data_IF_370064461890
#
_entry.id   IF_370064461890
#
_cell.length_a   1.000
_cell.length_b   1.000
_cell.length_c   1.000
_cell.angle_alpha   90.00
_cell.angle_beta   90.00
_cell.angle_gamma   90.00
#
_symmetry.space_group_name_H-M   'P 1'
#
loop_
_entity.id
_entity.type
_entity.pdbx_description
1 polymer ?
#
# COMPACT_ATOMS: atom_id res chain seq x y z
N UNK A 1 -20.05 7.81 6.91
CA UNK A 1 -19.49 7.32 5.64
C UNK A 1 -21.00 7.64 5.25
N UNK A 2 -21.00 8.68 3.71
CA UNK A 2 -21.73 9.04 2.68
C UNK A 2 -21.84 7.83 2.01
N UNK A 3 -23.31 6.93 1.92
CA UNK A 3 -23.01 6.21 0.91
C UNK A 3 -24.35 6.41 -0.47
N UNK A 4 -23.84 6.57 -1.75
CA UNK A 4 -24.69 6.90 -2.75
C UNK A 4 -24.67 5.77 -3.92
N UNK A 5 -26.03 5.53 -5.21
CA UNK A 5 -25.95 4.74 -5.62
C UNK A 5 -25.24 4.64 -6.78
N UNK A 6 -24.43 4.15 -7.20
CA UNK A 6 -23.53 4.09 -8.75
C UNK A 6 -24.27 3.51 -9.69
N UNK A 7 -24.27 3.56 -11.06
CA UNK A 7 -24.87 3.31 -12.19
C UNK A 7 -25.29 2.07 -12.60
N UNK A 8 -24.24 0.80 -11.82
CA UNK A 8 -24.44 -0.72 -11.66
C UNK A 8 -25.86 -0.88 -10.53
N UNK A 9 -26.19 0.20 -9.63
CA UNK A 9 -27.36 0.31 -8.89
C UNK A 9 -26.85 -0.18 -7.39
N UNK A 10 -25.64 -0.63 -7.23
CA UNK A 10 -24.92 -0.41 -5.75
C UNK A 10 -24.46 0.45 -4.98
N UNK A 11 -25.13 0.48 -3.60
CA UNK A 11 -24.55 1.79 -2.39
C UNK A 11 -23.09 1.44 -2.64
N UNK A 12 -22.29 2.88 -3.03
CA UNK A 12 -20.82 2.90 -2.59
C UNK A 12 -20.42 4.33 -1.94
N UNK A 13 -19.61 4.31 -1.35
CA UNK A 13 -19.24 5.45 -0.14
C UNK A 13 -18.42 6.18 -1.11
N UNK A 14 -18.97 7.64 -0.62
CA UNK A 14 -18.37 8.85 -1.48
C UNK A 14 -16.96 9.26 -0.94
N UNK A 15 -16.63 9.04 0.29
CA UNK A 15 -14.93 9.39 0.42
C UNK A 15 -14.83 7.75 1.25
N UNK A 16 -13.41 7.68 1.07
CA UNK A 16 -12.36 6.24 2.07
C UNK A 16 -11.08 6.91 1.82
N UNK A 17 -10.85 6.64 3.50
CA UNK A 17 -9.69 6.74 4.07
C UNK A 17 -9.45 8.39 3.91
N UNK A 18 -10.12 9.69 4.08
CA UNK A 18 -9.98 10.67 3.35
C UNK A 18 -9.99 10.94 2.03
N UNK A 19 -9.87 10.11 1.49
CA UNK A 19 -9.86 10.30 -0.25
C UNK A 19 -11.14 10.38 -0.83
N UNK A 20 -11.05 11.29 -1.95
CA UNK A 20 -12.91 11.27 -2.69
C UNK A 20 -12.64 10.17 -3.53
N UNK A 21 -13.88 9.34 -3.30
CA UNK A 21 -14.60 8.44 -4.11
C UNK A 21 -14.75 8.63 -5.30
N UNK A 22 -15.00 8.03 -6.39
CA UNK A 22 -15.54 8.02 -7.78
C UNK A 22 -16.65 7.14 -8.35
N UNK A 23 -17.72 7.08 -7.72
CA UNK A 23 -18.64 5.84 -8.25
C UNK A 23 -18.80 5.66 -9.60
N UNK A 24 -18.48 4.21 -9.86
CA UNK A 24 -18.92 4.11 -10.97
C UNK A 24 -19.80 4.65 -12.15
N UNK A 25 -19.36 5.57 -13.05
CA UNK A 25 -20.72 6.27 -13.79
C UNK A 25 -21.02 5.67 -15.08
N UNK A 26 -20.81 3.89 -15.34
CA UNK A 26 -21.43 3.27 -16.53
C UNK A 26 -19.92 3.34 -17.59
N UNK A 27 -19.82 2.16 -18.20
CA UNK A 27 -18.78 1.61 -19.21
C UNK A 27 -18.67 3.03 -20.28
N UNK A 28 -17.43 3.13 -20.65
CA UNK A 28 -16.97 4.48 -20.58
C UNK A 28 -17.60 6.27 -20.66
N UNK A 29 -18.31 5.75 -19.17
CA UNK A 29 -18.34 7.56 -18.74
C UNK A 29 -18.06 8.22 -17.50
N UNK A 30 -16.57 7.75 -17.43
CA UNK A 30 -15.81 8.41 -16.61
C UNK A 30 -14.23 8.60 -17.28
N UNK A 31 -14.05 9.68 -17.86
CA UNK A 31 -12.78 10.21 -18.20
C UNK A 31 -11.36 10.49 -16.97
N UNK A 32 -10.52 9.77 -16.70
CA UNK A 32 -9.92 10.41 -15.88
C UNK A 32 -9.09 11.54 -16.63
N UNK A 33 -8.73 12.66 -15.42
CA UNK A 33 -7.92 13.80 -15.73
C UNK A 33 -6.62 13.89 -14.88
N UNK A 34 -5.96 15.27 -15.46
CA UNK A 34 -4.43 15.21 -14.58
C UNK A 34 -3.30 14.72 -14.89
N UNK A 35 -2.32 14.45 -13.94
CA UNK A 35 -0.80 14.13 -14.25
C UNK A 35 -1.08 13.09 -13.31
N UNK A 36 0.23 12.08 -13.82
CA UNK A 36 0.59 11.10 -13.03
C UNK A 36 1.58 11.29 -12.03
N UNK A 37 2.34 10.83 -10.72
CA UNK A 37 3.28 11.07 -10.09
C UNK A 37 4.22 10.86 -10.94
N UNK A 38 5.20 12.44 -10.52
CA UNK A 38 6.58 12.44 -11.20
C UNK A 38 7.54 12.49 -10.11
N UNK A 39 8.55 11.10 -9.98
CA UNK A 39 9.37 11.43 -8.98
C UNK A 39 10.85 12.16 -9.26
N UNK A 40 11.17 12.66 -8.07
CA UNK A 40 12.13 13.80 -8.27
C UNK A 40 13.53 12.79 -8.97
N UNK A 41 14.42 13.90 -10.20
CA UNK A 41 15.45 13.68 -10.69
C UNK A 41 16.24 13.46 -9.40
N UNK A 42 16.94 12.17 -9.48
CA UNK A 42 18.17 12.12 -8.91
C UNK A 42 19.40 11.91 -9.35
N UNK A 43 20.61 11.93 -8.51
CA UNK A 43 22.13 12.50 -9.48
C UNK A 43 23.17 11.78 -8.54
N UNK A 44 23.90 11.01 -9.30
CA UNK A 44 25.21 10.43 -8.97
C UNK A 44 26.13 11.13 -7.86
N UNK A 45 25.95 12.07 -8.19
CA UNK A 45 26.56 13.40 -7.06
C UNK A 45 26.01 13.22 -5.76
N UNK A 46 25.23 12.53 -5.08
CA UNK A 46 24.15 12.20 -3.78
C UNK A 46 24.76 10.86 -3.49
N UNK A 47 25.79 10.27 -4.12
CA UNK A 47 26.44 8.76 -4.07
C UNK A 47 27.74 8.87 -3.85
N UNK A 48 28.62 7.62 -3.52
CA UNK A 48 30.27 7.55 -3.59
C UNK A 48 30.36 7.51 -5.25
N UNK A 49 31.62 7.94 -4.86
CA UNK A 49 31.78 7.75 -6.42
C UNK A 49 32.60 6.71 -7.10
N UNK A 50 32.93 5.56 -6.24
CA UNK A 50 32.52 4.33 -7.24
C UNK A 50 31.44 4.13 -7.17
N UNK A 51 30.08 4.77 -7.41
CA UNK A 51 28.45 4.16 -7.61
C UNK A 51 28.43 3.08 -6.52
N UNK A 52 28.72 2.63 -5.91
CA UNK A 52 28.32 1.65 -5.09
C UNK A 52 27.34 2.30 -3.94
N UNK A 53 25.90 1.68 -3.91
CA UNK A 53 24.36 1.95 -3.71
C UNK A 53 24.45 1.13 -2.47
N UNK A 54 25.08 -0.10 -2.34
CA UNK A 54 25.07 -0.56 -1.25
C UNK A 54 24.65 -0.33 0.20
N UNK A 55 24.07 -1.10 1.37
CA UNK A 55 24.07 -0.59 2.78
C UNK A 55 23.87 -1.96 3.51
N UNK A 56 24.38 -2.07 4.69
CA UNK A 56 24.57 -2.66 5.51
C UNK A 56 23.26 -3.81 5.69
N UNK A 57 22.48 -3.00 5.89
CA UNK A 57 20.91 -3.58 6.25
C UNK A 57 19.54 -2.49 5.83
N UNK A 58 18.72 -3.14 5.48
CA UNK A 58 17.66 -3.18 5.30
C UNK A 58 17.43 -1.83 6.33
N UNK A 59 17.41 -1.73 7.52
CA UNK A 59 17.01 -0.46 8.37
C UNK A 59 17.76 0.82 7.82
N UNK A 60 18.94 0.62 7.61
CA UNK A 60 19.41 1.74 6.76
C UNK A 60 19.00 2.18 5.57
N UNK A 61 18.48 0.90 4.68
CA UNK A 61 17.81 1.84 3.27
C UNK A 61 16.69 2.43 3.83
N UNK A 62 16.29 2.08 4.80
CA UNK A 62 14.64 2.60 5.09
C UNK A 62 14.95 3.38 5.64
N UNK A 63 15.55 4.00 6.44
CA UNK A 63 16.27 5.61 6.89
C UNK A 63 17.05 6.35 5.97
N UNK A 64 17.73 6.37 4.83
CA UNK A 64 18.20 6.35 4.18
C UNK A 64 17.02 7.38 2.83
N UNK A 65 16.42 6.37 2.78
CA UNK A 65 15.19 6.48 1.71
C UNK A 65 14.02 7.49 2.47
N UNK A 66 14.08 8.05 3.62
CA UNK A 66 13.38 8.97 4.42
C UNK A 66 12.00 8.58 5.16
N UNK A 67 11.75 7.14 5.21
CA UNK A 67 10.53 6.58 5.75
C UNK A 67 10.27 7.28 7.29
N UNK A 68 9.11 7.91 7.50
CA UNK A 68 8.26 8.28 8.02
C UNK A 68 6.91 7.54 8.33
N UNK A 69 6.35 8.30 9.35
CA UNK A 69 5.45 8.09 9.87
C UNK A 69 3.56 8.09 8.88
N UNK A 70 2.97 7.57 8.60
CA UNK A 70 2.01 8.39 7.42
C UNK A 70 2.08 7.89 6.25
N UNK A 71 3.52 7.48 6.08
CA UNK A 71 4.03 7.17 4.46
C UNK A 71 3.34 5.84 3.44
N UNK A 72 3.26 5.99 2.60
CA UNK A 72 3.09 4.51 1.48
C UNK A 72 4.15 3.67 1.21
N UNK A 73 4.35 2.48 1.58
CA UNK A 73 5.03 1.18 1.36
C UNK A 73 4.79 0.46 0.00
N UNK A 74 5.20 -0.05 -0.55
CA UNK A 74 4.44 -0.92 -1.99
C UNK A 74 5.44 -1.98 -1.43
N UNK A 75 4.91 -3.00 -2.18
CA UNK A 75 5.64 -4.67 -2.49
C UNK A 75 5.17 -4.94 -4.00
N UNK A 76 6.10 -5.85 -4.61
CA UNK A 76 5.31 -6.90 -5.25
C UNK A 76 5.27 -8.50 -4.81
N UNK A 77 4.38 -9.27 -5.34
CA UNK A 77 3.72 -10.54 -5.20
C UNK A 77 4.41 -11.57 -5.74
N UNK A 78 5.09 -11.18 -6.69
CA UNK A 78 6.33 -12.83 -7.43
C UNK A 78 6.75 -13.65 -6.80
N UNK A 79 6.72 -13.59 -5.43
CA UNK A 79 7.35 -14.64 -4.66
C UNK A 79 6.23 -15.63 -3.83
N UNK A 80 4.98 -15.02 -4.14
CA UNK A 80 3.86 -15.39 -3.85
C UNK A 80 3.81 -16.02 -1.91
N UNK A 81 3.50 -17.00 -1.78
CA UNK A 81 4.04 -18.01 -0.24
C UNK A 81 5.11 -17.93 0.05
N UNK A 82 6.43 -17.54 -0.47
CA UNK A 82 7.81 -18.02 -0.52
C UNK A 82 7.93 -15.73 -0.13
N UNK A 83 7.41 -15.13 -0.15
CA UNK A 83 7.68 -13.75 -0.03
C UNK A 83 8.21 -13.63 1.40
N UNK A 84 9.37 -14.06 2.27
CA UNK A 84 9.60 -13.42 3.41
C UNK A 84 10.65 -11.82 3.46
N UNK A 85 10.02 -11.34 1.94
CA UNK A 85 10.79 -9.95 2.32
C UNK A 85 9.82 -9.20 2.52
N UNK A 86 8.66 -8.91 2.52
CA UNK A 86 7.54 -8.06 2.75
C UNK A 86 7.63 -8.37 4.13
N UNK A 87 7.53 -9.55 5.49
CA UNK A 87 7.52 -10.00 6.38
C UNK A 87 8.54 -9.17 7.52
N UNK A 88 10.25 -9.30 6.77
CA UNK A 88 10.92 -8.77 7.25
C UNK A 88 11.11 -7.48 6.81
N UNK A 89 10.45 -6.72 5.68
CA UNK A 89 10.31 -5.38 5.93
C UNK A 89 9.46 -4.83 6.77
N UNK A 90 8.38 -5.00 7.23
CA UNK A 90 7.27 -4.82 8.41
C UNK A 90 7.69 -5.31 9.76
N UNK A 91 8.63 -6.50 10.26
CA UNK A 91 9.70 -6.48 11.26
C UNK A 91 10.55 -4.82 11.53
N UNK A 92 11.17 -4.65 10.21
CA UNK A 92 12.20 -3.69 10.56
C UNK A 92 11.56 -2.09 10.20
N UNK A 93 10.06 -2.18 9.83
CA UNK A 93 9.50 -1.34 10.59
C UNK A 93 8.74 -0.46 11.86
N UNK A 94 8.61 -1.78 11.99
CA UNK A 94 8.00 -1.67 13.77
C UNK A 94 9.40 -1.42 14.51
N UNK A 95 10.41 -2.15 14.47
CA UNK A 95 11.79 -1.89 15.13
C UNK A 95 11.71 -0.51 15.27
N UNK A 96 11.79 0.25 14.47
CA UNK A 96 12.19 1.47 13.81
C UNK A 96 11.60 2.20 14.17
N UNK A 97 9.78 2.16 15.01
CA UNK A 97 8.88 2.52 16.21
C UNK A 97 8.26 3.12 15.13
N UNK A 98 7.70 3.37 13.39
CA UNK A 98 7.24 3.67 12.84
C UNK A 98 5.77 3.23 12.45
N UNK A 99 4.99 4.24 12.41
CA UNK A 99 3.33 4.06 12.22
C UNK A 99 2.43 4.41 10.94
N UNK A 100 1.31 4.25 11.11
CA UNK A 100 0.25 4.52 10.58
C UNK A 100 1.13 3.91 8.84
N UNK A 101 1.51 3.32 8.30
CA UNK A 101 1.92 2.90 7.19
C UNK A 101 0.67 2.31 6.24
N UNK A 102 0.36 3.20 5.20
CA UNK A 102 -0.37 2.23 3.79
C UNK A 102 0.05 1.25 3.43
N UNK A 103 0.43 0.24 3.45
CA UNK A 103 0.77 -0.79 2.65
C UNK A 103 0.06 -0.54 1.38
N UNK A 104 0.94 -1.01 0.25
CA UNK A 104 0.46 -0.61 -1.25
C UNK A 104 1.00 -1.93 -2.10
N UNK A 105 0.55 -3.08 -1.36
CA UNK A 105 1.17 -4.56 -1.62
C UNK A 105 0.27 -4.25 -3.62
N UNK A 106 0.71 -5.27 -4.50
CA UNK A 106 0.37 -5.72 -5.43
C UNK A 106 -0.77 -6.85 -5.61
N UNK A 107 -0.33 -7.52 -4.36
CA UNK A 107 -1.18 -8.36 -3.98
C UNK A 107 -0.79 -9.08 -2.47
N UNK A 108 -1.35 -9.83 -1.60
CA UNK A 108 -0.90 -10.72 -0.77
C UNK A 108 -1.04 -11.89 -0.30
N UNK A 109 -0.76 -12.71 0.13
CA UNK A 109 -0.57 -14.11 0.71
C UNK A 109 -0.69 -15.12 1.89
N UNK A 110 -1.15 -15.67 2.52
CA UNK A 110 -1.30 -16.72 3.26
C UNK A 110 0.41 -16.24 4.48
N UNK A 111 1.34 -16.18 3.51
CA UNK A 111 2.98 -16.09 4.16
C UNK A 111 2.35 -15.06 4.66
N UNK A 112 2.02 -13.61 4.60
CA UNK A 112 1.87 -12.69 5.04
C UNK A 112 0.60 -12.41 6.33
N UNK A 113 0.30 -13.62 6.95
CA UNK A 113 -0.56 -13.65 8.13
C UNK A 113 0.72 -12.88 9.34
N UNK A 114 1.74 -13.25 9.04
CA UNK A 114 2.33 -12.58 10.52
C UNK A 114 2.64 -11.39 10.46
N UNK A 115 1.83 -10.14 9.63
CA UNK A 115 1.59 -8.87 9.64
C UNK A 115 0.27 -8.41 10.21
N UNK A 116 0.00 -9.60 10.56
CA UNK A 116 -1.64 -9.50 11.34
C UNK A 116 -1.30 -8.35 12.81
N UNK A 117 -0.14 -8.67 13.59
CA UNK A 117 0.42 -8.05 14.31
C UNK A 117 0.53 -6.96 14.35
N UNK A 118 0.62 -6.04 13.27
CA UNK A 118 1.02 -4.77 12.76
C UNK A 118 0.20 -3.92 12.32
N UNK A 119 -0.78 -4.62 12.02
CA UNK A 119 -1.98 -3.65 11.87
C UNK A 119 -2.87 -3.54 12.68
N UNK A 120 -3.00 -4.38 13.98
CA UNK A 120 -3.73 -4.33 14.86
C UNK A 120 -2.79 -3.45 16.08
N UNK A 121 -1.29 -3.10 16.28
CA UNK A 121 -0.80 -2.29 16.75
C UNK A 121 -0.67 -0.88 16.42
N UNK A 122 -0.93 -0.74 14.84
CA UNK A 122 -0.70 0.83 14.24
C UNK A 122 0.65 0.82 13.13
N UNK A 123 1.25 0.09 13.12
CA UNK A 123 2.28 -0.24 12.64
C UNK A 123 1.91 -0.26 11.19
N UNK A 124 1.29 -0.89 10.34
CA UNK A 124 0.31 -0.95 9.52
C UNK A 124 -1.39 -0.06 10.07
N UNK A 125 -1.49 1.06 9.23
CA UNK A 125 -2.89 1.92 9.28
C UNK A 125 -3.73 0.55 8.56
N UNK A 126 -3.78 1.08 6.87
CA UNK A 126 -4.55 -0.04 6.14
C UNK A 126 -3.63 -0.70 5.13
N UNK A 127 -4.34 -1.30 4.25
CA UNK A 127 -3.69 -2.72 3.08
C UNK A 127 -4.69 -1.98 1.77
N UNK A 128 -3.90 -1.39 1.04
CA UNK A 128 -4.29 -1.27 -0.46
C UNK A 128 -3.89 -1.70 -1.46
N UNK A 129 -4.20 -2.80 -1.63
CA UNK A 129 -4.07 -3.95 -2.64
C UNK A 129 -4.88 -5.14 -2.52
N UNK A 130 -4.74 -6.30 -3.80
CA UNK A 130 -5.41 -7.54 -3.62
C UNK A 130 -5.11 -8.18 -1.86
N UNK A 131 -5.99 -8.85 -1.47
CA UNK A 131 -5.81 -9.23 -0.18
C UNK A 131 -6.29 -11.03 -0.07
N UNK A 132 -5.54 -11.52 0.08
CA UNK A 132 -6.21 -12.88 -0.24
C UNK A 132 -5.49 -13.97 1.41
N UNK A 133 -6.29 -14.68 2.03
CA UNK A 133 -6.46 -15.69 2.96
C UNK A 133 -6.39 -15.29 4.36
N UNK A 134 -5.96 -14.94 5.38
CA UNK A 134 -5.86 -14.35 6.60
C UNK A 134 -5.88 -12.86 6.58
N UNK A 135 -5.41 -11.82 5.93
CA UNK A 135 -5.47 -10.77 5.81
C UNK A 135 -6.82 -10.38 4.69
N UNK A 136 -6.96 -10.65 4.14
CA UNK A 136 -8.49 -10.72 3.53
C UNK A 136 -9.99 -11.17 4.62
N UNK A 137 -9.47 -12.35 5.24
CA UNK A 137 -10.50 -12.02 6.32
C UNK A 137 -10.26 -11.64 7.51
N UNK A 138 -9.28 -10.92 8.02
CA UNK A 138 -9.28 -9.84 9.23
C UNK A 138 -9.58 -8.32 8.24
N UNK A 139 -9.63 -7.99 7.16
CA UNK A 139 -10.37 -6.61 6.60
C UNK A 139 -11.78 -7.14 6.66
N UNK A 140 -12.59 -8.08 6.16
CA UNK A 140 -13.75 -8.33 6.40
C UNK A 140 -14.39 -8.51 7.75
N UNK A 141 -13.88 -8.87 8.28
CA UNK A 141 -14.02 -8.91 10.22
C UNK A 141 -14.06 -7.27 10.82
N UNK A 142 -13.61 -6.29 9.61
CA UNK A 142 -13.63 -4.77 10.16
C UNK A 142 -12.63 -4.52 11.23
N UNK A 143 -11.29 -5.11 11.63
CA UNK A 143 -9.84 -5.49 12.53
C UNK A 143 -9.49 -4.23 11.87
N UNK A 144 -9.52 -3.96 10.77
CA UNK A 144 -8.58 -2.57 10.14
C UNK A 144 -8.78 -0.93 10.30
N UNK A 145 -7.63 -0.64 10.72
CA UNK A 145 -8.36 1.04 10.75
C UNK A 145 -8.87 1.66 10.10
N UNK A 146 -8.09 1.57 8.48
CA UNK A 146 -9.13 2.26 7.26
C UNK A 146 -8.88 0.90 6.70
N UNK A 147 -10.14 1.59 5.59
CA UNK A 147 -11.06 0.78 4.32
C UNK A 147 -10.15 0.40 3.95
N UNK A 148 -10.19 -0.85 3.20
CA UNK A 148 -9.34 -1.81 2.15
C UNK A 148 -9.68 -1.50 1.35
N UNK A 149 -8.86 -0.95 0.17
CA UNK A 149 -9.00 -0.42 -1.44
C UNK A 149 -8.72 -1.47 -1.96
N UNK A 150 -9.05 -2.02 -2.65
CA UNK A 150 -9.21 -3.69 -3.80
C UNK A 150 -9.00 -2.85 -5.53
N UNK A 151 -7.30 -3.16 -5.93
CA UNK A 151 -7.23 -2.82 -7.21
C UNK A 151 -7.66 -3.89 -8.61
N UNK A 152 -7.68 -3.71 -9.72
CA UNK A 152 -7.11 -4.44 -10.81
C UNK A 152 -5.74 -4.32 -10.83
N UNK A 153 -4.84 -5.42 -11.65
CA UNK A 153 -3.43 -5.08 -11.73
C UNK A 153 -3.60 -3.55 -12.46
N UNK A 154 -4.21 -3.67 -13.93
CA UNK A 154 -4.16 -2.58 -14.73
C UNK A 154 -4.35 -1.05 -13.71
N UNK A 155 -5.85 -1.03 -12.78
CA UNK A 155 -5.72 -0.08 -11.90
C UNK A 155 -4.80 0.13 -10.70
N UNK A 156 -4.16 -1.02 -10.69
CA UNK A 156 -3.16 -0.34 -9.92
C UNK A 156 -2.01 1.15 -10.74
N UNK A 157 -1.84 0.30 -11.46
CA UNK A 157 -1.10 0.89 -12.21
C UNK A 157 -1.39 1.92 -12.53
N UNK A 158 -2.40 2.72 -13.20
CA UNK A 158 -3.23 3.54 -13.55
C UNK A 158 -3.42 4.75 -12.48
N UNK A 159 -3.31 4.44 -11.19
CA UNK A 159 -3.77 5.09 -9.79
C UNK A 159 -2.85 5.55 -9.45
N UNK A 160 -1.13 5.32 -9.99
CA UNK A 160 0.19 6.09 -9.55
C UNK A 160 0.65 6.94 -10.40
#
# INVERSE_FOLDING_TARGET
MKLIKNAAGRLVPTEVNGLQQIPFKGVNKYKPTGLKAKPKIKTCIDYPTDGNKVVKDLKTALKKAGLKDGMTISTHHHLRNGDAVTNMLFDVVKEMGIKNIRWFPSASFPVHSHLIKYLEDGTIHHIEGSMNGPLGKFTTEGKMKGVGVLRSHGGRYQSI
#
